data_IF_202958083384
#
_entry.id   IF_202958083384
#
_cell.length_a   1.000
_cell.length_b   1.000
_cell.length_c   1.000
_cell.angle_alpha   90.00
_cell.angle_beta   90.00
_cell.angle_gamma   90.00
#
_symmetry.space_group_name_H-M   'P 1'
#
loop_
_entity.id
_entity.type
_entity.pdbx_description
1 polymer ?
#
# COMPACT_ATOMS: atom_id res chain seq x y z
N UNK A 1 5.22 23.03 -6.27
CA UNK A 1 5.98 22.75 -5.49
C UNK A 1 6.37 22.54 -4.38
N UNK A 2 7.15 21.25 -3.64
CA UNK A 2 7.59 21.01 -2.32
C UNK A 2 6.23 20.72 -1.41
N UNK A 3 6.46 19.14 -1.44
CA UNK A 3 5.75 18.42 -0.35
C UNK A 3 5.57 16.79 -0.42
N UNK A 4 5.49 16.32 -1.52
CA UNK A 4 5.10 15.32 -1.93
C UNK A 4 6.19 14.50 -2.38
N UNK A 5 7.49 15.13 -2.65
CA UNK A 5 8.67 14.28 -2.75
C UNK A 5 9.49 13.34 -1.32
N UNK A 6 8.31 13.66 -0.42
CA UNK A 6 8.53 12.81 1.41
C UNK A 6 8.63 11.55 0.97
N UNK A 7 7.45 10.38 0.26
CA UNK A 7 8.00 9.61 0.84
C UNK A 7 8.36 8.65 0.13
N UNK A 8 9.32 9.31 -0.70
CA UNK A 8 10.87 8.71 -1.90
C UNK A 8 11.75 8.64 -1.40
N UNK A 9 12.11 8.42 0.10
CA UNK A 9 13.24 8.94 0.93
C UNK A 9 13.81 8.79 1.97
N UNK A 10 13.22 7.33 2.14
CA UNK A 10 13.65 6.71 3.14
C UNK A 10 14.17 4.86 3.04
N UNK A 11 14.41 4.46 2.19
CA UNK A 11 14.76 3.07 2.13
C UNK A 11 16.65 3.04 1.43
N UNK A 12 17.22 2.41 2.22
CA UNK A 12 18.74 2.32 2.69
C UNK A 12 18.51 0.73 3.40
N UNK A 13 18.20 -0.30 2.46
CA UNK A 13 19.24 -1.69 2.76
C UNK A 13 19.63 -2.30 3.97
N UNK A 14 18.19 -3.66 4.18
CA UNK A 14 18.53 -4.59 4.47
C UNK A 14 18.45 -5.52 3.63
N UNK A 15 19.69 -5.83 3.31
CA UNK A 15 19.88 -7.42 2.02
C UNK A 15 19.35 -8.39 2.16
N UNK A 16 18.69 -8.88 1.36
CA UNK A 16 18.26 -10.22 0.79
C UNK A 16 17.70 -10.91 -0.49
N UNK A 17 17.31 -11.13 -1.42
CA UNK A 17 17.79 -12.24 -2.12
C UNK A 17 16.24 -12.45 -3.01
N UNK A 18 16.54 -12.02 -4.38
CA UNK A 18 15.79 -12.69 -5.33
C UNK A 18 14.55 -11.71 -5.51
N UNK A 19 14.12 -11.31 -6.54
CA UNK A 19 13.11 -10.57 -7.19
C UNK A 19 11.72 -11.58 -7.28
N UNK A 20 11.49 -12.65 -5.87
CA UNK A 20 9.99 -13.10 -6.22
C UNK A 20 8.92 -11.84 -6.05
N UNK A 21 8.11 -11.40 -7.09
CA UNK A 21 7.15 -11.34 -6.73
C UNK A 21 6.37 -11.55 -5.41
N UNK A 22 5.72 -11.01 -5.00
CA UNK A 22 4.73 -11.59 -3.78
C UNK A 22 3.75 -12.56 -4.38
N UNK A 23 3.31 -13.10 -3.69
CA UNK A 23 2.13 -14.25 -4.12
C UNK A 23 1.21 -13.48 -4.28
N UNK A 24 -0.08 -13.82 -4.51
CA UNK A 24 -1.32 -13.04 -4.39
C UNK A 24 -2.25 -13.09 -2.94
N UNK A 25 -2.48 -12.23 -2.76
CA UNK A 25 -3.21 -12.19 -1.03
C UNK A 25 -4.52 -12.81 -1.57
N UNK A 26 -5.63 -12.77 -2.53
CA UNK A 26 -6.35 -13.16 -2.65
C UNK A 26 -7.72 -11.68 -2.57
N UNK A 27 -6.73 -11.04 -2.19
CA UNK A 27 -7.07 -9.56 -2.28
C UNK A 27 -8.47 -9.36 -3.45
N UNK A 28 -10.21 -9.28 -2.97
CA UNK A 28 -11.00 -9.05 -3.61
C UNK A 28 -11.74 -7.72 -4.22
N UNK A 29 -12.12 -7.58 -5.17
CA UNK A 29 -13.00 -5.65 -4.71
C UNK A 29 -13.92 -5.81 -3.74
N UNK A 30 -14.34 -6.73 -2.68
CA UNK A 30 -15.02 -6.81 -1.64
C UNK A 30 -14.07 -6.01 -0.35
N UNK A 31 -12.74 -6.73 -0.56
CA UNK A 31 -11.89 -6.55 0.90
C UNK A 31 -11.90 -5.31 0.17
N UNK A 32 -11.33 -4.42 -0.59
CA UNK A 32 -11.34 -2.74 -1.29
C UNK A 32 -12.34 -2.03 -0.82
N UNK A 33 -13.36 -2.19 -1.22
CA UNK A 33 -14.53 -1.58 -0.99
C UNK A 33 -14.99 -1.39 0.62
N UNK A 34 -15.01 -2.18 1.31
CA UNK A 34 -15.15 -2.35 3.06
C UNK A 34 -13.86 -1.79 3.52
N UNK A 35 -12.87 -2.04 2.89
CA UNK A 35 -11.65 -0.92 3.43
C UNK A 35 -12.04 0.60 3.34
N UNK A 36 -12.20 0.90 2.30
CA UNK A 36 -12.86 2.29 1.57
C UNK A 36 -13.54 2.70 2.88
N UNK A 37 -14.82 2.05 3.09
CA UNK A 37 -16.12 2.71 3.70
C UNK A 37 -16.05 2.64 5.33
N UNK A 38 -14.71 1.46 5.85
CA UNK A 38 -14.91 1.28 7.19
C UNK A 38 -13.33 2.07 7.37
N UNK A 39 -12.77 2.59 7.00
CA UNK A 39 -10.85 2.94 7.04
C UNK A 39 -11.04 3.84 8.41
N UNK A 40 -11.63 5.18 8.43
CA UNK A 40 -11.78 5.97 9.80
C UNK A 40 -11.82 5.13 10.70
N UNK A 41 -12.99 4.53 10.81
CA UNK A 41 -13.01 3.05 12.26
C UNK A 41 -11.85 2.20 12.40
N UNK A 42 -11.72 1.84 11.32
CA UNK A 42 -10.17 0.61 11.49
C UNK A 42 -9.13 1.35 11.76
N UNK A 43 -8.64 2.42 11.30
CA UNK A 43 -7.57 3.16 11.31
C UNK A 43 -8.03 3.64 13.25
N UNK A 44 -8.95 4.57 13.46
CA UNK A 44 -8.83 4.79 15.00
C UNK A 44 -8.93 2.95 16.16
N UNK A 45 -9.06 2.14 15.56
CA UNK A 45 -8.54 0.59 16.70
C UNK A 45 -7.34 0.50 16.42
N UNK A 46 -6.93 0.49 15.12
CA UNK A 46 -6.04 0.30 15.00
C UNK A 46 -4.76 1.04 15.62
N UNK A 47 -4.73 2.42 15.85
CA UNK A 47 -4.26 3.45 16.84
C UNK A 47 -3.62 3.16 18.29
N UNK A 48 -5.13 2.56 18.66
CA UNK A 48 -5.30 2.25 19.73
C UNK A 48 -4.34 1.32 20.67
N UNK A 49 -3.93 0.58 19.00
CA UNK A 49 -2.94 -0.60 19.40
C UNK A 49 -1.28 -0.18 19.38
N UNK A 50 -1.47 1.10 19.38
CA UNK A 50 -0.06 1.61 18.84
C UNK A 50 0.77 1.38 17.47
N UNK A 51 0.00 1.10 16.78
CA UNK A 51 0.33 1.29 15.24
C UNK A 51 0.28 2.29 14.93
N UNK A 52 0.93 3.05 13.85
CA UNK A 52 0.74 4.18 13.49
C UNK A 52 0.29 3.99 11.87
N UNK A 53 -1.30 4.14 11.56
CA UNK A 53 -1.39 4.22 10.73
C UNK A 53 -1.18 4.74 8.98
N UNK A 54 -0.48 6.06 9.70
CA UNK A 54 -0.05 7.21 8.52
C UNK A 54 1.33 5.97 7.47
N UNK A 55 1.92 5.64 7.96
CA UNK A 55 3.12 4.53 7.44
C UNK A 55 3.02 3.20 7.26
N UNK A 56 2.87 2.82 6.13
CA UNK A 56 2.11 1.57 6.13
C UNK A 56 2.90 0.71 5.72
N UNK A 57 4.49 0.32 5.73
CA UNK A 57 5.40 -0.78 6.35
C UNK A 57 5.76 -0.13 8.17
N UNK A 58 5.49 0.76 8.47
CA UNK A 58 5.12 0.72 10.34
C UNK A 58 3.77 -0.38 10.59
N UNK A 59 3.13 0.15 10.01
CA UNK A 59 1.55 -0.63 9.92
C UNK A 59 1.42 -2.01 9.14
N UNK A 60 2.32 -2.51 8.33
CA UNK A 60 2.11 -3.66 8.30
C UNK A 60 3.45 -4.40 8.84
N UNK A 61 4.60 -3.82 9.34
CA UNK A 61 5.22 -4.25 10.72
C UNK A 61 4.80 -4.64 11.79
N UNK A 62 4.24 -3.60 12.59
CA UNK A 62 3.34 -3.38 13.49
C UNK A 62 2.15 -4.58 13.85
N UNK A 63 1.61 -4.89 12.70
CA UNK A 63 0.50 -5.87 12.70
C UNK A 63 1.07 -7.16 12.33
N UNK A 64 2.25 -7.41 11.95
CA UNK A 64 2.41 -8.75 11.61
C UNK A 64 2.70 -9.26 12.76
N UNK A 65 2.27 -10.02 13.02
CA UNK A 65 2.04 -11.45 14.32
C UNK A 65 1.06 -10.82 15.51
N UNK A 66 0.56 -9.97 15.54
CA UNK A 66 -0.65 -9.46 16.01
C UNK A 66 -1.82 -9.47 16.26
N UNK A 67 -2.23 -10.73 16.78
CA UNK A 67 -3.55 -11.53 17.10
C UNK A 67 -4.36 -10.18 16.98
N UNK A 68 -4.65 -9.19 18.02
CA UNK A 68 -5.23 -7.79 18.33
C UNK A 68 -5.37 -7.39 16.77
N UNK A 69 -4.51 -6.71 15.95
CA UNK A 69 -4.79 -6.36 14.70
C UNK A 69 -5.39 -6.96 13.76
N UNK A 70 -4.95 -8.22 13.85
CA UNK A 70 -5.94 -9.41 13.21
C UNK A 70 -7.19 -9.87 13.37
N UNK A 71 -8.04 -9.32 14.55
CA UNK A 71 -9.01 -8.98 14.90
C UNK A 71 -9.77 -7.73 14.18
N UNK A 72 -9.11 -6.76 14.59
CA UNK A 72 -9.71 -4.88 13.93
C UNK A 72 -9.73 -5.13 12.67
N UNK A 73 -9.04 -5.67 11.65
CA UNK A 73 -9.13 -5.79 10.45
C UNK A 73 -10.32 -6.84 10.13
N UNK A 74 -10.26 -8.00 10.48
CA UNK A 74 -11.50 -9.13 10.22
C UNK A 74 -13.10 -8.32 11.33
N UNK A 75 -13.08 -7.55 11.97
CA UNK A 75 -14.21 -6.82 12.36
C UNK A 75 -14.68 -5.62 11.49
N UNK A 76 -13.38 -5.15 10.41
CA UNK A 76 -13.83 -4.18 9.72
C UNK A 76 -14.12 -5.04 8.25
N UNK A 77 -13.80 -6.37 7.95
CA UNK A 77 -14.23 -7.22 6.89
C UNK A 77 -12.83 -7.26 6.39
N UNK A 78 -12.02 -7.05 6.25
CA UNK A 78 -10.74 -7.45 5.81
C UNK A 78 -10.67 -8.75 6.35
N UNK A 79 -10.72 -10.10 6.20
CA UNK A 79 -11.00 -10.88 7.10
C UNK A 79 -10.45 -12.18 5.59
N UNK A 80 -10.12 -13.19 6.70
CA UNK A 80 -8.89 -14.39 6.17
C UNK A 80 -7.85 -14.33 7.28
N UNK A 81 -7.21 -15.58 7.22
CA UNK A 81 -5.59 -15.87 7.67
C UNK A 81 -4.79 -15.16 7.32
N UNK A 82 -5.06 -14.17 5.91
CA UNK A 82 -4.35 -13.00 5.04
C UNK A 82 -4.78 -11.93 5.18
N UNK A 83 -5.41 -11.31 6.24
CA UNK A 83 -6.17 -10.14 6.55
C UNK A 83 -4.78 -8.86 6.24
N UNK A 84 -3.98 -9.13 7.44
CA UNK A 84 -2.60 -8.31 7.03
C UNK A 84 -1.99 -8.50 5.92
N UNK A 85 -1.82 -9.35 5.04
CA UNK A 85 -1.46 -9.85 3.93
C UNK A 85 -2.33 -8.63 2.61
N UNK A 86 -3.52 -8.80 2.76
CA UNK A 86 -4.65 -7.76 2.05
C UNK A 86 -4.76 -6.22 2.31
N UNK A 87 -4.33 -6.12 3.68
CA UNK A 87 -3.71 -4.65 3.92
C UNK A 87 -2.60 -3.99 2.88
N UNK A 88 -1.92 -4.60 3.38
CA UNK A 88 -0.61 -4.46 2.98
C UNK A 88 -0.60 -4.73 1.39
N UNK A 89 -0.92 -5.26 0.66
CA UNK A 89 -1.59 -4.96 -0.68
C UNK A 89 -1.95 -3.97 -1.39
N UNK A 90 -3.50 -3.32 -0.18
CA UNK A 90 -4.20 -2.10 -0.59
C UNK A 90 -3.11 -1.27 -0.34
N UNK A 91 -2.10 -1.02 0.43
CA UNK A 91 -1.39 0.11 0.50
C UNK A 91 -0.17 0.05 -0.47
N UNK A 92 0.57 -0.87 -0.75
CA UNK A 92 1.37 -1.32 -1.79
C UNK A 92 0.89 -1.03 -3.50
N UNK A 93 -0.08 -1.25 -3.53
CA UNK A 93 -1.00 -1.49 -5.01
C UNK A 93 -1.41 -0.42 -5.02
N UNK A 94 -1.93 0.59 -4.11
CA UNK A 94 -2.11 1.91 -4.15
C UNK A 94 -0.92 2.87 -4.62
N UNK A 95 0.24 2.60 -3.98
CA UNK A 95 1.84 3.69 -3.95
C UNK A 95 2.27 3.41 -5.32
N UNK A 96 2.06 2.15 -6.19
CA UNK A 96 2.57 1.75 -7.55
C UNK A 96 1.80 2.51 -8.25
N UNK A 97 -0.01 2.39 -8.05
CA UNK A 97 -0.60 3.05 -9.28
C UNK A 97 -0.68 4.51 -8.88
N UNK A 98 -0.84 4.87 -8.31
CA UNK A 98 -0.59 6.55 -7.77
C UNK A 98 0.41 6.66 -8.15
N UNK A 99 2.16 6.34 -7.79
CA UNK A 99 3.11 6.40 -8.72
C UNK A 99 3.00 7.14 -10.50
N UNK A 100 2.36 5.52 -10.71
CA UNK A 100 2.16 5.51 -12.35
C UNK A 100 1.54 6.71 -13.11
N UNK A 101 0.22 6.78 -12.32
CA UNK A 101 -0.42 8.13 -12.18
C UNK A 101 0.27 9.38 -12.82
N UNK A 102 0.89 9.37 -11.68
CA UNK A 102 2.00 10.68 -12.23
C UNK A 102 2.97 11.19 -12.88
N UNK A 103 3.68 9.99 -13.24
CA UNK A 103 4.93 9.74 -14.24
C UNK A 103 3.49 9.62 -15.98
N UNK A 104 2.43 9.31 -15.49
CA UNK A 104 1.80 9.27 -17.12
C UNK A 104 1.54 10.85 -17.10
N UNK A 105 1.18 11.75 -15.88
CA UNK A 105 1.09 12.84 -15.70
C UNK A 105 2.04 14.16 -16.44
N UNK A 106 3.32 13.65 -15.70
CA UNK A 106 4.65 14.21 -16.38
C UNK A 106 5.56 13.64 -17.04
N UNK A 107 5.25 13.25 -18.13
CA UNK A 107 6.11 12.24 -19.37
C UNK A 107 8.28 13.05 -18.93
N UNK A 108 8.19 14.34 -18.58
CA UNK A 108 9.16 14.94 -18.74
C UNK A 108 9.75 14.36 -17.52
N UNK A 109 9.64 14.24 -16.56
CA UNK A 109 9.77 13.96 -14.96
C UNK A 109 10.33 12.30 -15.78
N UNK A 110 9.55 11.52 -16.02
CA UNK A 110 9.00 10.41 -16.38
C UNK A 110 10.31 9.25 -17.04
N UNK A 111 10.62 10.38 -18.50
CA UNK A 111 11.99 10.58 -18.91
C UNK A 111 13.34 10.75 -18.22
N UNK A 112 13.52 11.65 -17.76
CA UNK A 112 14.16 11.79 -16.83
C UNK A 112 14.78 10.99 -15.42
N UNK A 113 14.04 10.23 -15.28
CA UNK A 113 13.88 9.15 -13.72
C UNK A 113 14.44 7.79 -14.95
N UNK A 114 13.97 7.54 -16.26
CA UNK A 114 14.89 6.37 -17.19
C UNK A 114 15.52 6.69 -17.24
N UNK A 115 16.15 7.75 -17.82
CA UNK A 115 18.03 8.50 -17.92
C UNK A 115 18.66 8.21 -16.93
N UNK A 116 18.22 8.12 -15.97
CA UNK A 116 19.12 7.89 -14.54
C UNK A 116 18.94 6.47 -14.28
N UNK A 117 18.34 6.20 -14.69
CA UNK A 117 18.47 4.67 -14.15
C UNK A 117 17.50 3.85 -13.18
N UNK A 118 16.83 5.54 -12.73
CA UNK A 118 15.64 5.14 -11.63
C UNK A 118 14.94 4.52 -11.85
N UNK A 119 13.92 3.73 -11.04
CA UNK A 119 12.51 3.39 -11.41
C UNK A 119 11.85 3.38 -9.80
N UNK A 120 10.69 4.17 -9.39
CA UNK A 120 10.58 5.22 -7.68
C UNK A 120 10.02 3.69 -7.13
N UNK A 121 9.18 2.86 -8.21
CA UNK A 121 8.28 2.22 -8.06
C UNK A 121 9.31 0.37 -7.52
N UNK A 122 10.41 0.63 -7.78
CA UNK A 122 11.45 -0.88 -7.91
C UNK A 122 11.25 -1.58 -6.75
N UNK A 123 11.70 -0.79 -5.68
CA UNK A 123 11.17 -1.32 -4.31
C UNK A 123 10.07 -1.77 -3.29
N UNK A 124 8.74 -1.19 -4.46
CA UNK A 124 7.73 -1.34 -3.57
C UNK A 124 6.60 -2.58 -4.15
N UNK A 125 7.03 -2.39 -5.61
CA UNK A 125 6.49 -3.43 -7.15
C UNK A 125 6.75 -4.91 -6.07
N UNK A 126 7.89 -5.35 -6.37
CA UNK A 126 7.93 -6.71 -5.30
C UNK A 126 7.48 -7.27 -4.39
N UNK A 127 6.50 -6.05 -3.95
CA UNK A 127 6.08 -6.45 -2.44
C UNK A 127 4.42 -6.45 -2.60
N UNK A 128 4.14 -6.99 -3.80
CA UNK A 128 2.99 -6.98 -4.11
C UNK A 128 2.09 -7.64 -5.68
N UNK A 129 1.33 -8.32 -5.46
CA UNK A 129 1.46 -9.17 -6.65
C UNK A 129 0.47 -8.32 -7.70
N UNK A 130 0.72 -8.49 -9.20
CA UNK A 130 0.13 -7.64 -10.41
C UNK A 130 -1.63 -8.25 -10.00
N UNK A 131 -1.86 -9.80 -9.38
CA UNK A 131 -3.75 -9.59 -9.90
C UNK A 131 -4.17 -8.54 -8.23
N UNK A 132 -3.41 -8.30 -7.26
CA UNK A 132 -3.56 -7.61 -6.33
C UNK A 132 -3.92 -6.24 -6.78
N UNK A 133 -2.80 -5.06 -7.36
CA UNK A 133 -2.34 -4.41 -7.79
C UNK A 133 -3.69 -3.99 -8.71
N UNK A 134 -4.24 -5.28 -9.91
CA UNK A 134 -5.08 -4.98 -10.27
C UNK A 134 -6.42 -4.42 -9.82
N UNK A 135 -6.86 -4.88 -8.72
CA UNK A 135 -7.99 -4.82 -8.03
C UNK A 135 -8.02 -3.52 -7.07
N UNK A 136 -6.46 -2.85 -6.94
CA UNK A 136 -6.50 -2.06 -6.19
C UNK A 136 -6.50 -0.69 -7.26
N UNK A 137 -5.94 -1.29 -8.62
CA UNK A 137 -6.48 -0.26 -9.74
C UNK A 137 -8.05 0.40 -10.44
N UNK A 138 -9.17 -0.73 -9.81
CA UNK A 138 -10.10 -0.41 -10.51
C UNK A 138 -11.09 0.45 -9.27
N UNK A 139 -10.01 0.58 -8.31
CA UNK A 139 -10.68 1.33 -6.76
C UNK A 139 -9.72 2.35 -6.76
N UNK A 140 -9.30 2.86 -7.32
CA UNK A 140 -7.80 3.96 -7.10
C UNK A 140 -8.70 5.34 -6.91
N UNK A 141 -10.12 5.51 -7.46
CA UNK A 141 -10.76 6.73 -7.59
C UNK A 141 -11.52 7.26 -5.71
N UNK A 142 -11.51 5.84 -5.19
CA UNK A 142 -11.92 5.75 -3.64
C UNK A 142 -10.66 5.74 -2.62
N UNK A 143 -9.99 5.15 -3.31
CA UNK A 143 -8.29 5.11 -2.58
C UNK A 143 -7.98 6.02 -2.29
N UNK A 144 -7.95 7.35 -3.38
CA UNK A 144 -7.14 8.56 -3.48
C UNK A 144 -7.97 9.44 -2.12
N UNK A 145 -9.38 9.03 -2.06
CA UNK A 145 -9.65 9.86 -0.79
C UNK A 145 -9.60 9.45 0.31
N UNK A 146 -9.34 8.48 0.72
CA UNK A 146 -8.37 7.89 1.72
C UNK A 146 -7.12 8.41 2.03
N UNK A 147 -6.51 8.27 0.78
CA UNK A 147 -4.93 8.16 1.43
C UNK A 147 -4.69 9.98 0.96
N UNK A 148 -5.08 10.43 -0.29
CA UNK A 148 -4.62 11.86 -0.88
C UNK A 148 -5.22 13.22 -0.13
N UNK A 149 -6.74 12.71 0.80
CA UNK A 149 -7.28 14.08 1.49
C UNK A 149 -7.15 13.50 3.11
N UNK A 150 -5.99 13.05 3.71
CA UNK A 150 -5.51 13.31 4.97
C UNK A 150 -4.42 14.35 4.97
#
# INVERSE_FOLDING_TARGET
MKKILLVCLALFVGTLAFAQSAASTGLTDLDVQTFCKNFNKMKADLEKLGADANDAQALAFALSGNADATKVLNKYGISGSNSVQKLCAIAYGYAVERCEEELAADPETARMLKNMGQDPVANIRPLVADSDVRVVKRHLAELKKIFDEE
#
